data_IF_024624126551
#
_entry.id   IF_024624126551
#
_cell.length_a   1.000
_cell.length_b   1.000
_cell.length_c   1.000
_cell.angle_alpha   90.00
_cell.angle_beta   90.00
_cell.angle_gamma   90.00
#
_symmetry.space_group_name_H-M   'P 1'
#
loop_
_entity.id
_entity.type
_entity.pdbx_description
1 polymer ?
#
# COMPACT_ATOMS: atom_id res chain seq x y z
N UNK A 1 37.08 -17.39 54.89
CA UNK A 1 36.00 -16.69 55.32
C UNK A 1 34.39 -16.88 54.18
N UNK A 2 34.08 -17.49 55.36
CA UNK A 2 32.19 -17.63 54.68
C UNK A 2 31.06 -16.03 55.29
N UNK A 3 30.99 -15.16 54.86
CA UNK A 3 30.02 -14.63 55.54
C UNK A 3 28.72 -15.01 55.31
N UNK A 4 28.02 -14.82 56.43
CA UNK A 4 26.66 -15.83 56.94
C UNK A 4 25.67 -14.38 56.77
N UNK A 5 25.17 -14.02 55.73
CA UNK A 5 24.00 -13.03 55.64
C UNK A 5 23.43 -13.60 56.24
N UNK A 6 22.21 -12.97 57.59
CA UNK A 6 21.47 -13.33 58.00
C UNK A 6 20.05 -13.46 57.02
N UNK A 7 19.25 -14.28 56.94
CA UNK A 7 18.18 -14.44 55.94
C UNK A 7 16.93 -13.47 56.73
N UNK A 8 16.73 -12.57 58.14
CA UNK A 8 15.93 -12.11 58.15
C UNK A 8 16.42 -10.67 57.44
N UNK A 9 17.52 -9.99 57.35
CA UNK A 9 17.99 -8.90 56.50
C UNK A 9 17.49 -9.14 55.14
N UNK A 10 17.25 -10.21 54.57
CA UNK A 10 17.19 -10.33 53.16
C UNK A 10 15.69 -10.13 53.03
N UNK A 11 14.85 -10.82 54.03
CA UNK A 11 13.49 -10.19 53.70
C UNK A 11 12.88 -8.66 53.97
N UNK A 12 13.23 -8.58 54.68
CA UNK A 12 13.04 -7.01 55.29
C UNK A 12 13.18 -6.33 53.77
N UNK A 13 14.21 -6.42 53.00
CA UNK A 13 14.60 -5.72 51.73
C UNK A 13 13.60 -6.00 50.65
N UNK A 14 13.66 -7.17 50.69
CA UNK A 14 12.16 -7.90 49.84
C UNK A 14 11.14 -7.17 49.73
N UNK A 15 10.76 -7.06 51.15
CA UNK A 15 9.23 -6.79 51.69
C UNK A 15 9.29 -5.30 51.43
N UNK A 16 10.06 -4.18 51.71
CA UNK A 16 10.56 -3.23 51.16
C UNK A 16 10.24 -2.83 49.60
N UNK A 17 11.01 -3.78 48.54
CA UNK A 17 10.88 -3.66 47.55
C UNK A 17 9.45 -3.77 46.86
N UNK A 18 8.78 -5.05 47.22
CA UNK A 18 7.72 -5.31 46.95
C UNK A 18 6.69 -4.39 47.16
N UNK A 19 6.83 -3.14 48.25
CA UNK A 19 6.18 -2.02 48.54
C UNK A 19 5.94 -1.14 47.46
N UNK A 20 7.44 -1.12 47.41
CA UNK A 20 7.66 0.36 46.60
C UNK A 20 7.03 -0.40 44.69
N UNK A 21 7.33 -1.31 44.42
CA UNK A 21 6.76 -1.60 43.29
C UNK A 21 5.60 -1.58 42.76
N UNK A 22 4.77 -2.18 44.57
CA UNK A 22 3.13 -2.10 44.03
C UNK A 22 2.68 -0.38 43.91
N UNK A 23 3.49 0.27 45.07
CA UNK A 23 2.95 1.68 45.10
C UNK A 23 3.37 2.25 43.14
N UNK A 24 4.29 1.95 42.29
CA UNK A 24 4.18 2.68 41.28
C UNK A 24 3.58 1.82 40.36
N UNK A 25 3.32 0.85 40.55
CA UNK A 25 1.79 0.01 39.43
C UNK A 25 0.23 1.08 39.34
N UNK A 26 0.15 0.86 41.01
CA UNK A 26 -0.99 1.96 41.11
C UNK A 26 -0.97 3.30 40.79
N UNK A 27 -0.30 3.88 40.75
CA UNK A 27 0.25 5.19 40.02
C UNK A 27 -0.14 4.98 38.50
N UNK A 28 0.60 4.54 38.18
CA UNK A 28 0.74 4.21 36.36
C UNK A 28 -1.03 3.80 36.16
N UNK A 29 -1.33 3.09 36.95
CA UNK A 29 -3.11 2.47 36.59
C UNK A 29 -4.20 4.13 36.89
N UNK A 30 -3.99 4.57 37.92
CA UNK A 30 -4.27 5.51 38.09
C UNK A 30 -3.96 6.43 37.09
N UNK A 31 -3.17 7.06 36.57
CA UNK A 31 -2.72 7.83 35.17
C UNK A 31 -3.18 7.24 33.53
N UNK A 32 -3.22 5.84 33.91
CA UNK A 32 -4.09 5.27 32.59
C UNK A 32 -5.55 5.25 32.77
N UNK A 33 -5.91 5.30 33.62
CA UNK A 33 -7.98 5.42 33.42
C UNK A 33 -8.16 7.29 33.87
N UNK A 34 -7.19 7.89 33.90
CA UNK A 34 -7.51 9.45 33.79
C UNK A 34 -7.39 9.61 32.36
N UNK A 35 -6.49 8.92 31.65
CA UNK A 35 -6.06 9.12 30.13
C UNK A 35 -7.57 8.88 29.37
N UNK A 36 -7.65 7.66 29.83
CA UNK A 36 -9.08 6.97 29.17
C UNK A 36 -10.29 7.40 29.53
N UNK A 37 -10.49 8.28 29.84
CA UNK A 37 -11.58 8.95 30.20
C UNK A 37 -11.58 10.36 29.98
N UNK A 38 -10.26 11.19 29.58
CA UNK A 38 -10.02 12.32 28.61
C UNK A 38 -10.20 11.79 27.03
N UNK A 39 -9.84 10.65 26.66
CA UNK A 39 -9.82 10.04 25.14
C UNK A 39 -11.38 9.65 25.24
N UNK A 40 -11.94 9.28 26.01
CA UNK A 40 -13.80 9.09 26.03
C UNK A 40 -14.01 10.36 25.71
N UNK A 41 -14.79 11.45 26.25
CA UNK A 41 -15.21 13.27 26.22
C UNK A 41 -14.82 13.15 24.79
N UNK A 42 -13.01 13.23 24.92
CA UNK A 42 -12.61 13.85 23.45
C UNK A 42 -13.20 12.87 22.00
N UNK A 43 -13.53 11.27 22.31
CA UNK A 43 -14.24 10.84 21.33
C UNK A 43 -15.66 11.20 20.83
N UNK A 44 -16.46 11.61 21.97
CA UNK A 44 -17.87 12.00 22.23
C UNK A 44 -18.32 13.24 21.28
N UNK A 45 -17.16 14.48 22.15
CA UNK A 45 -17.59 15.57 20.91
C UNK A 45 -16.93 15.46 19.75
N UNK A 46 -15.46 14.98 19.36
CA UNK A 46 -15.73 14.60 17.76
C UNK A 46 -16.80 14.08 17.28
N UNK A 47 -17.30 13.42 17.89
CA UNK A 47 -18.49 12.19 17.02
C UNK A 47 -19.92 13.51 17.20
N UNK A 48 -20.12 14.36 18.23
CA UNK A 48 -20.84 15.40 18.30
C UNK A 48 -20.87 16.20 16.47
N UNK A 49 -19.63 16.83 16.91
CA UNK A 49 -18.86 17.68 15.38
C UNK A 49 -18.88 16.97 14.15
N UNK A 50 -18.72 16.21 14.15
CA UNK A 50 -18.83 15.15 13.20
C UNK A 50 -20.49 14.98 12.88
N UNK A 51 -21.53 14.57 13.39
CA UNK A 51 -22.50 14.68 12.97
C UNK A 51 -23.44 16.15 12.42
N UNK A 52 -22.46 17.32 13.06
CA UNK A 52 -23.30 18.45 12.66
C UNK A 52 -22.58 19.14 11.40
N UNK A 53 -21.44 18.54 11.34
CA UNK A 53 -20.27 18.45 9.65
C UNK A 53 -21.05 17.78 8.96
N UNK A 54 -21.40 16.66 8.99
CA UNK A 54 -22.37 15.74 8.02
C UNK A 54 -23.23 16.65 7.82
N UNK A 55 -24.45 16.94 8.69
CA UNK A 55 -25.84 17.42 8.44
C UNK A 55 -25.58 18.50 7.62
N UNK A 56 -24.77 19.10 7.86
CA UNK A 56 -24.48 20.65 6.92
C UNK A 56 -24.02 20.70 5.85
N UNK A 57 -22.65 19.85 5.55
CA UNK A 57 -22.29 19.15 4.25
C UNK A 57 -23.70 18.42 3.58
N UNK A 58 -24.44 17.62 4.32
CA UNK A 58 -25.60 16.99 3.15
C UNK A 58 -26.79 18.12 2.91
N UNK A 59 -26.90 19.04 3.84
CA UNK A 59 -27.73 20.86 3.34
C UNK A 59 -27.27 21.38 2.03
N UNK A 60 -25.88 20.82 2.29
CA UNK A 60 -25.48 21.97 0.92
C UNK A 60 -25.47 21.23 0.18
N UNK A 61 -25.09 19.87 -0.01
CA UNK A 61 -25.00 19.17 -1.12
C UNK A 61 -26.78 19.10 -1.63
N UNK A 62 -27.78 18.89 -1.27
CA UNK A 62 -29.07 19.01 -1.62
C UNK A 62 -29.32 20.13 -1.98
N UNK A 63 -29.11 21.77 -1.64
CA UNK A 63 -29.37 22.69 -2.24
C UNK A 63 -28.69 23.01 -3.54
N UNK A 64 -27.67 22.48 -3.76
CA UNK A 64 -26.96 22.34 -4.60
C UNK A 64 -27.46 21.48 -6.04
N UNK A 65 -27.57 20.65 -5.56
CA UNK A 65 -28.49 19.59 -6.26
C UNK A 65 -30.56 20.22 -6.83
N UNK A 66 -31.02 20.90 -5.93
CA UNK A 66 -31.96 21.39 -5.97
C UNK A 66 -31.88 22.89 -7.08
N UNK A 67 -30.64 23.48 -7.01
CA UNK A 67 -30.29 24.55 -7.84
C UNK A 67 -29.60 23.93 -8.83
N UNK A 68 -29.38 22.56 -9.38
CA UNK A 68 -28.67 21.86 -11.03
C UNK A 68 -27.20 22.40 -10.87
N UNK A 69 -26.41 22.55 -9.63
CA UNK A 69 -25.34 22.88 -9.54
C UNK A 69 -24.63 21.61 -9.76
N UNK A 70 -25.26 20.72 -9.35
CA UNK A 70 -24.50 19.47 -9.01
C UNK A 70 -25.94 18.35 -9.41
N UNK A 71 -24.96 16.75 -10.60
CA UNK A 71 -25.97 16.29 -11.65
C UNK A 71 -27.15 15.39 -10.30
N UNK A 72 -27.87 15.57 -10.68
CA UNK A 72 -28.83 14.57 -9.48
C UNK A 72 -28.78 12.73 -9.90
N UNK A 73 -28.58 12.10 -11.37
CA UNK A 73 -28.19 11.36 -11.38
C UNK A 73 -26.71 10.39 -10.65
N UNK A 74 -27.32 9.37 -11.19
CA UNK A 74 -25.70 8.44 -10.76
C UNK A 74 -25.08 8.52 -11.71
N UNK A 75 -23.87 8.69 -11.46
CA UNK A 75 -22.19 8.82 -12.54
C UNK A 75 -22.87 7.71 -13.05
N UNK A 76 -22.58 7.65 -14.82
CA UNK A 76 -22.55 6.50 -14.98
C UNK A 76 -21.24 5.72 -14.93
N UNK A 77 -20.51 4.88 -15.88
CA UNK A 77 -19.37 3.69 -15.63
C UNK A 77 -18.32 4.44 -16.32
N UNK A 78 -19.14 5.30 -17.50
CA UNK A 78 -18.10 5.94 -18.25
C UNK A 78 -18.00 7.14 -17.87
N UNK A 79 -18.80 8.62 -17.32
CA UNK A 79 -18.38 9.44 -16.73
C UNK A 79 -17.52 9.22 -15.66
N UNK A 80 -17.56 8.19 -14.98
CA UNK A 80 -16.12 8.18 -13.65
C UNK A 80 -15.28 7.28 -14.16
N UNK A 81 -14.91 6.87 -15.43
CA UNK A 81 -13.55 6.60 -16.01
C UNK A 81 -13.28 7.51 -16.55
N UNK A 82 -14.07 8.88 -17.41
CA UNK A 82 -13.46 10.00 -17.84
C UNK A 82 -13.11 10.82 -17.23
N UNK A 83 -13.71 10.68 -15.72
CA UNK A 83 -13.50 11.86 -15.10
C UNK A 83 -11.49 11.96 -14.34
N UNK A 84 -11.51 13.65 -14.79
CA UNK A 84 -9.94 13.52 -14.82
C UNK A 84 -9.03 13.27 -16.09
N UNK A 85 -10.57 13.21 -17.18
CA UNK A 85 -9.32 12.68 -18.71
C UNK A 85 -8.39 13.39 -18.86
N UNK A 86 -8.73 14.67 -19.47
CA UNK A 86 -7.66 15.69 -19.43
C UNK A 86 -6.51 15.87 -18.44
N UNK A 87 -6.30 15.71 -16.81
CA UNK A 87 -5.33 15.65 -16.73
C UNK A 87 -4.52 14.57 -16.58
N UNK A 88 -4.96 12.68 -16.98
CA UNK A 88 -4.41 11.91 -17.37
C UNK A 88 -3.89 12.08 -18.63
N UNK A 89 -4.60 12.72 -19.48
CA UNK A 89 -3.61 12.70 -20.43
C UNK A 89 -2.66 13.42 -20.77
N UNK A 90 -2.51 15.27 -19.61
CA UNK A 90 -1.34 16.05 -19.96
C UNK A 90 -0.25 15.08 -18.89
N UNK A 91 -0.60 14.51 -18.20
CA UNK A 91 -0.01 13.44 -17.31
C UNK A 91 1.36 12.70 -18.08
N UNK A 92 0.37 11.84 -19.05
CA UNK A 92 0.80 11.25 -20.48
C UNK A 92 1.66 11.40 -21.43
N UNK A 93 1.47 12.83 -21.89
CA UNK A 93 2.22 13.77 -22.49
C UNK A 93 3.58 14.30 -21.78
N UNK A 94 3.60 14.50 -20.94
CA UNK A 94 4.49 14.80 -20.04
C UNK A 94 5.73 13.34 -19.81
N UNK A 95 4.94 12.44 -19.45
CA UNK A 95 5.81 11.35 -19.66
C UNK A 95 6.65 10.53 -21.04
N UNK A 96 5.63 10.91 -21.90
CA UNK A 96 5.86 10.60 -23.44
C UNK A 96 7.30 11.62 -23.24
N UNK A 97 7.48 12.85 -23.56
CA UNK A 97 7.78 14.22 -23.89
C UNK A 97 9.47 13.40 -22.93
N UNK A 98 9.42 12.82 -21.76
CA UNK A 98 10.57 12.05 -20.99
C UNK A 98 10.84 10.49 -21.93
N UNK A 99 10.85 10.23 -22.65
CA UNK A 99 10.32 8.85 -22.77
C UNK A 99 11.16 8.47 -24.47
N UNK A 100 10.62 9.23 -24.65
CA UNK A 100 10.69 9.49 -26.66
C UNK A 100 12.11 9.08 -27.47
N UNK A 101 13.16 8.89 -26.10
CA UNK A 101 14.07 8.67 -27.09
C UNK A 101 14.95 7.04 -25.97
N UNK A 102 13.50 6.53 -25.27
CA UNK A 102 13.91 5.12 -24.57
C UNK A 102 13.33 4.24 -24.28
N UNK A 103 14.17 3.05 -25.13
CA UNK A 103 13.52 1.66 -25.45
C UNK A 103 13.11 1.24 -24.49
N UNK A 104 11.82 1.03 -25.11
CA UNK A 104 10.45 0.40 -24.14
C UNK A 104 10.45 -1.25 -24.04
N UNK A 105 11.55 -1.78 -24.18
CA UNK A 105 12.26 -2.81 -24.07
C UNK A 105 13.28 -3.06 -24.03
N UNK A 106 14.04 -4.24 -22.68
CA UNK A 106 15.52 -4.47 -22.88
C UNK A 106 15.45 -6.20 -22.66
N UNK A 107 16.43 -6.27 -23.15
CA UNK A 107 16.49 -8.21 -23.38
C UNK A 107 17.92 -8.12 -22.75
N UNK A 108 18.06 -9.02 -21.93
CA UNK A 108 19.16 -9.59 -21.32
C UNK A 108 19.74 -11.37 -22.36
N UNK A 109 20.08 -11.69 -23.15
CA UNK A 109 19.88 -13.11 -23.73
C UNK A 109 21.00 -13.82 -23.07
N UNK A 110 22.05 -13.24 -22.64
CA UNK A 110 23.26 -14.16 -22.28
C UNK A 110 22.69 -14.62 -20.85
N UNK A 111 24.07 -15.49 -20.46
CA UNK A 111 24.07 -16.29 -19.24
C UNK A 111 24.28 -15.39 -17.86
N UNK A 112 24.73 -14.35 -18.45
CA UNK A 112 25.54 -13.45 -17.50
C UNK A 112 25.09 -11.93 -17.32
N UNK A 113 24.83 -11.27 -16.00
CA UNK A 113 24.14 -10.30 -15.98
C UNK A 113 24.56 -9.10 -16.53
N UNK A 114 23.56 -8.39 -17.03
CA UNK A 114 24.58 -6.87 -17.93
C UNK A 114 23.84 -5.74 -17.73
N UNK A 115 24.92 -4.28 -17.86
CA UNK A 115 24.42 -3.40 -17.29
C UNK A 115 23.96 -2.40 -18.48
N UNK A 116 22.63 -1.77 -18.32
CA UNK A 116 21.80 -0.67 -19.45
C UNK A 116 22.02 0.28 -18.77
N UNK A 117 21.71 1.24 -19.28
CA UNK A 117 21.51 2.43 -19.28
C UNK A 117 19.99 3.15 -19.91
N UNK A 118 19.40 3.60 -18.86
CA UNK A 118 17.79 3.89 -18.69
C UNK A 118 18.18 5.34 -18.46
N UNK A 119 17.40 6.34 -19.17
CA UNK A 119 17.62 7.42 -18.75
C UNK A 119 19.19 7.95 -18.42
N UNK A 120 19.27 8.74 -17.31
CA UNK A 120 20.73 9.26 -16.71
C UNK A 120 20.92 8.15 -15.76
N UNK A 121 20.60 6.96 -15.17
CA UNK A 121 20.62 5.66 -14.25
C UNK A 121 21.81 4.44 -15.19
N UNK A 122 21.77 3.70 -14.59
CA UNK A 122 22.60 2.43 -14.81
C UNK A 122 21.67 1.44 -14.25
N UNK A 123 21.11 0.53 -14.37
CA UNK A 123 20.57 -0.68 -14.50
C UNK A 123 21.19 -2.16 -14.64
N UNK A 124 21.17 -3.20 -13.75
CA UNK A 124 21.53 -4.60 -14.08
C UNK A 124 20.43 -5.06 -14.44
N UNK A 125 20.62 -5.95 -15.54
CA UNK A 125 19.23 -6.67 -16.03
C UNK A 125 20.25 -8.28 -15.79
N UNK A 126 19.45 -8.63 -14.97
CA UNK A 126 20.17 -10.26 -14.52
C UNK A 126 19.52 -11.34 -15.96
N UNK A 127 20.57 -12.35 -16.24
CA UNK A 127 20.89 -13.62 -17.38
C UNK A 127 19.41 -13.88 -17.56
N UNK A 128 19.58 -14.09 -18.84
CA UNK A 128 17.83 -14.11 -19.32
C UNK A 128 16.58 -13.65 -19.39
N UNK A 129 17.31 -12.56 -18.93
CA UNK A 129 15.48 -11.53 -18.52
C UNK A 129 15.34 -10.91 -19.79
N UNK A 130 13.78 -10.53 -19.69
CA UNK A 130 13.40 -9.10 -20.33
C UNK A 130 12.45 -8.18 -19.56
N UNK A 131 12.88 -6.84 -20.25
CA UNK A 131 12.53 -5.77 -19.11
C UNK A 131 11.63 -5.06 -20.18
N UNK A 132 10.04 -4.74 -20.05
CA UNK A 132 9.50 -3.56 -20.59
C UNK A 132 8.59 -2.85 -20.18
N UNK A 133 9.22 -1.60 -20.23
CA UNK A 133 8.66 -0.24 -20.05
C UNK A 133 7.18 -0.10 -20.71
N UNK A 134 6.05 -0.36 -20.10
CA UNK A 134 4.86 -0.14 -21.19
C UNK A 134 3.83 -0.14 -20.12
N UNK A 135 2.74 0.11 -20.22
CA UNK A 135 1.33 0.25 -19.74
C UNK A 135 0.98 -0.93 -19.65
N UNK A 136 0.54 -1.37 -18.21
CA UNK A 136 -0.15 -3.40 -17.92
C UNK A 136 -1.66 -3.08 -19.44
N UNK A 137 -2.03 -2.47 -19.65
CA UNK A 137 -2.89 -2.44 -20.02
C UNK A 137 -3.14 -2.71 -22.18
N UNK A 138 -1.61 -2.69 -22.36
CA UNK A 138 -0.84 -3.06 -23.52
C UNK A 138 0.43 -3.60 -23.65
N UNK A 139 -0.08 -4.80 -22.87
CA UNK A 139 0.78 -5.75 -22.70
C UNK A 139 0.92 -7.04 -24.37
N UNK A 140 0.44 -6.68 -25.36
CA UNK A 140 0.17 -7.50 -26.47
C UNK A 140 1.48 -8.29 -26.63
N UNK A 141 2.75 -7.52 -26.45
CA UNK A 141 3.92 -8.27 -26.76
C UNK A 141 4.25 -9.73 -26.11
N UNK A 142 3.58 -9.67 -24.89
CA UNK A 142 3.31 -10.98 -24.17
C UNK A 142 2.24 -11.83 -24.37
N UNK A 143 1.38 -11.93 -24.91
CA UNK A 143 0.29 -12.37 -25.60
C UNK A 143 0.66 -14.09 -26.11
N UNK A 144 0.35 -14.82 -25.89
CA UNK A 144 0.67 -15.75 -26.70
C UNK A 144 1.88 -16.55 -25.96
N UNK A 145 2.45 -15.88 -25.16
CA UNK A 145 3.79 -16.43 -24.50
C UNK A 145 3.23 -17.23 -23.25
N UNK A 146 3.74 -18.57 -23.03
CA UNK A 146 3.78 -19.22 -21.71
C UNK A 146 4.76 -19.12 -20.47
N UNK A 147 3.86 -19.06 -18.95
CA UNK A 147 4.34 -18.57 -18.78
C UNK A 147 4.30 -19.45 -16.70
N UNK A 148 5.54 -20.32 -16.58
CA UNK A 148 5.19 -21.27 -15.41
C UNK A 148 4.78 -20.51 -14.28
N UNK A 149 4.84 -19.36 -14.16
CA UNK A 149 4.89 -18.26 -12.82
C UNK A 149 4.52 -16.67 -13.42
N UNK A 150 3.20 -16.65 -12.83
CA UNK A 150 3.16 -14.98 -12.60
C UNK A 150 3.09 -14.10 -11.65
N UNK A 151 3.34 -13.34 -10.90
CA UNK A 151 3.92 -12.76 -9.83
C UNK A 151 3.41 -11.73 -10.31
N UNK A 152 2.51 -10.79 -9.24
CA UNK A 152 1.63 -9.96 -9.79
C UNK A 152 1.89 -8.76 -7.85
N UNK A 153 2.34 -7.61 -7.85
CA UNK A 153 2.06 -6.85 -6.73
C UNK A 153 1.69 -5.41 -7.02
N UNK A 154 0.02 -5.55 -7.31
CA UNK A 154 -0.30 -4.46 -8.47
C UNK A 154 -0.42 -3.37 -7.38
N UNK A 155 -0.35 -1.95 -7.21
CA UNK A 155 -0.39 -0.68 -6.35
C UNK A 155 -1.59 -0.55 -5.95
N UNK A 156 -2.03 -1.30 -4.57
CA UNK A 156 -3.19 -1.26 -3.58
C UNK A 156 -3.60 -0.25 -3.80
N UNK A 157 -4.09 0.70 -4.57
CA UNK A 157 -5.06 1.96 -3.74
C UNK A 157 -5.39 1.46 -2.22
N UNK A 158 -4.18 2.22 -1.46
CA UNK A 158 -4.28 2.06 -0.05
C UNK A 158 -5.42 3.07 0.73
N UNK A 159 -6.41 2.19 0.61
CA UNK A 159 -7.78 2.23 1.26
C UNK A 159 -7.27 2.80 2.81
N UNK A 160 -6.48 2.07 3.27
CA UNK A 160 -5.68 2.80 4.74
C UNK A 160 -5.37 4.05 5.18
N UNK A 161 -5.07 4.59 3.76
CA UNK A 161 -4.57 6.10 3.57
C UNK A 161 -5.89 7.39 3.75
N UNK A 162 -6.58 6.73 3.56
CA UNK A 162 -8.00 7.63 3.70
C UNK A 162 -8.76 6.94 5.30
N UNK A 163 -8.25 6.26 5.85
CA UNK A 163 -8.75 5.70 7.38
C UNK A 163 -8.37 6.14 8.67
N UNK A 164 -8.18 7.85 8.45
CA UNK A 164 -8.06 8.06 10.20
C UNK A 164 -9.72 7.82 10.59
N UNK A 165 -9.09 7.19 11.74
CA UNK A 165 -9.88 6.70 12.75
C UNK A 165 -11.48 6.55 13.00
N UNK A 166 -11.40 4.73 12.58
CA UNK A 166 -12.36 4.21 13.48
C UNK A 166 -12.08 2.66 12.87
N UNK A 167 -11.69 1.60 13.93
CA UNK A 167 -11.57 0.41 13.80
C UNK A 167 -12.97 0.02 13.78
N UNK A 168 -13.41 -0.38 13.12
CA UNK A 168 -15.34 -0.75 13.26
C UNK A 168 -14.87 -1.82 11.86
N UNK A 169 -15.18 -3.22 12.64
CA UNK A 169 -15.02 -4.55 11.64
C UNK A 169 -16.24 -4.31 11.04
N UNK A 170 -15.92 -3.92 9.50
CA UNK A 170 -16.69 -4.10 8.59
C UNK A 170 -16.62 -5.33 8.17
N UNK A 171 -16.93 -6.47 7.73
CA UNK A 171 -17.22 -7.75 7.03
C UNK A 171 -17.29 -7.30 5.42
N UNK A 172 -16.28 -7.57 5.28
CA UNK A 172 -16.07 -7.63 3.97
C UNK A 172 -16.39 -8.39 2.30
N UNK A 173 -17.81 -7.55 2.03
CA UNK A 173 -18.17 -8.01 0.77
C UNK A 173 -17.45 -7.99 -0.18
N UNK A 174 -17.42 -8.70 -0.87
CA UNK A 174 -16.87 -8.75 -2.03
C UNK A 174 -17.14 -7.92 -3.07
N UNK A 175 -16.49 -6.94 -3.72
CA UNK A 175 -17.16 -6.22 -4.88
C UNK A 175 -15.93 -5.82 -5.96
N UNK A 176 -15.96 -6.37 -7.01
CA UNK A 176 -14.38 -6.50 -8.05
C UNK A 176 -14.37 -5.30 -8.44
N UNK A 177 -13.38 -5.05 -8.41
CA UNK A 177 -13.19 -3.83 -9.20
C UNK A 177 -11.67 -3.86 -10.24
N UNK A 178 -11.65 -3.46 -11.48
CA UNK A 178 -11.11 -3.86 -12.43
C UNK A 178 -10.40 -2.17 -12.78
N UNK A 179 -9.21 -1.96 -13.13
CA UNK A 179 -8.40 -0.42 -13.50
C UNK A 179 -7.69 0.04 -12.65
N UNK A 180 -6.67 -0.05 -12.34
CA UNK A 180 -5.38 0.80 -12.08
C UNK A 180 -4.32 0.57 -12.93
N UNK A 181 -3.53 1.36 -13.66
CA UNK A 181 -2.50 1.23 -14.07
C UNK A 181 -1.26 1.61 -13.70
N UNK A 182 -0.38 0.84 -13.83
CA UNK A 182 0.98 1.29 -13.06
C UNK A 182 1.98 -0.21 -14.30
N UNK A 183 3.58 0.77 -14.36
CA UNK A 183 4.47 -0.14 -15.36
C UNK A 183 4.80 -1.46 -14.37
N UNK A 184 5.42 -2.20 -15.01
CA UNK A 184 5.91 -3.37 -14.52
C UNK A 184 7.26 -4.41 -14.73
N UNK A 185 7.69 -4.64 -14.25
CA UNK A 185 9.12 -5.83 -14.33
C UNK A 185 8.31 -7.06 -14.44
N UNK A 186 8.29 -7.95 -15.79
CA UNK A 186 8.54 -9.27 -15.71
C UNK A 186 9.62 -9.90 -15.49
N UNK A 187 10.21 -10.28 -14.36
CA UNK A 187 11.44 -10.90 -14.54
C UNK A 187 10.85 -12.83 -15.33
N UNK A 188 11.28 -12.42 -16.38
CA UNK A 188 11.38 -14.61 -16.93
C UNK A 188 12.73 -15.18 -16.60
N UNK A 189 12.42 -15.94 -15.45
CA UNK A 189 13.90 -16.65 -15.90
C UNK A 189 13.36 -18.27 -16.17
N UNK A 190 14.10 -18.41 -17.23
CA UNK A 190 14.06 -19.82 -17.67
C UNK A 190 15.23 -20.15 -17.04
N UNK A 191 14.80 -21.74 -16.31
CA UNK A 191 15.62 -22.47 -15.76
C UNK A 191 15.50 -24.16 -16.54
N UNK A 192 16.46 -24.77 -16.98
CA UNK A 192 16.87 -25.76 -17.54
C UNK A 192 15.77 -26.60 -18.25
N UNK A 193 15.81 -26.62 -19.44
CA UNK A 193 16.08 -28.44 -20.02
C UNK A 193 17.28 -28.51 -20.44
N UNK A 194 17.91 -29.70 -20.21
CA UNK A 194 19.34 -30.41 -20.52
C UNK A 194 18.67 -31.48 -21.27
N UNK A 195 18.85 -31.50 -22.46
CA UNK A 195 19.46 -32.98 -23.66
C UNK A 195 18.20 -33.45 -24.02
N UNK A 196 18.09 -34.06 -24.89
CA UNK A 196 18.47 -34.77 -26.35
C UNK A 196 18.00 -34.64 -27.20
N UNK A 197 18.84 -35.45 -28.20
CA UNK A 197 19.05 -36.05 -29.79
C UNK A 197 19.14 -34.69 -30.99
N UNK A 198 20.02 -34.43 -32.03
CA UNK A 198 21.11 -35.87 -32.18
C UNK A 198 21.61 -35.80 -33.30
N UNK A 199 23.03 -36.10 -33.33
CA UNK A 199 23.75 -35.88 -34.62
C UNK A 199 22.98 -36.37 -35.97
N UNK A 200 23.35 -35.87 -36.43
CA UNK A 200 23.34 -36.75 -37.96
C UNK A 200 23.49 -35.76 -39.05
N UNK A 201 24.65 -35.36 -40.06
CA UNK A 201 25.04 -35.41 -40.94
C UNK A 201 24.80 -33.88 -41.40
#
# INVERSE_FOLDING_TARGET
MSIKIKSHLVKEILNEKVSQISGVYEEVEETARKRIKNKKGILQTNSLENAIITEKATCLIQAAKDLNFIKSHDISSVEWFENNYEARKAAKEILNLYLEDVPSEYYNRNDEPIMVIFGSEKYVLPAKSSFHLCDIKSLENLKGKKYDLIVLDPPWENKSVRRKKSQILIKVHNKRWEGVRQTFCILSGSVYEEKMASESI
#
